data_IF_934673957584
#
_entry.id   IF_934673957584
#
_cell.length_a   1.000
_cell.length_b   1.000
_cell.length_c   1.000
_cell.angle_alpha   90.00
_cell.angle_beta   90.00
_cell.angle_gamma   90.00
#
_symmetry.space_group_name_H-M   'P 1'
#
loop_
_entity.id
_entity.type
_entity.pdbx_description
1 polymer ?
#
# COMPACT_ATOMS: atom_id res chain seq x y z
N UNK A 1 2.29 -8.34 -12.50
CA UNK A 1 2.10 -8.34 -11.04
C UNK A 1 3.57 -8.66 -9.87
N UNK A 2 3.85 -7.92 -10.35
CA UNK A 2 5.33 -7.70 -9.85
C UNK A 2 5.55 -8.05 -8.11
N UNK A 3 4.86 -6.90 -7.65
CA UNK A 3 4.93 -6.79 -6.21
C UNK A 3 3.57 -7.51 -5.57
N UNK A 4 2.68 -8.04 -5.96
CA UNK A 4 1.52 -8.62 -5.86
C UNK A 4 2.47 -10.31 -5.66
N UNK A 5 3.06 -10.45 -6.77
CA UNK A 5 3.99 -11.69 -7.11
C UNK A 5 4.46 -12.24 -5.83
N UNK A 6 5.40 -11.21 -5.90
CA UNK A 6 6.71 -11.08 -4.86
C UNK A 6 6.13 -11.56 -3.46
N UNK A 7 4.96 -10.50 -3.27
CA UNK A 7 4.44 -10.70 -1.68
C UNK A 7 4.09 -11.46 -1.75
N UNK A 8 3.25 -12.49 -2.03
CA UNK A 8 2.88 -13.61 -2.40
C UNK A 8 3.80 -14.72 -2.10
N UNK A 9 5.03 -14.77 -2.93
CA UNK A 9 5.88 -15.69 -2.69
C UNK A 9 6.76 -15.63 -1.55
N UNK A 10 6.75 -14.43 -0.97
CA UNK A 10 7.41 -14.26 0.31
C UNK A 10 6.67 -14.89 1.52
N UNK A 11 5.64 -15.30 1.47
CA UNK A 11 4.64 -15.99 2.29
C UNK A 11 3.70 -14.52 3.16
N UNK A 12 3.46 -13.44 2.57
CA UNK A 12 2.91 -12.49 3.05
C UNK A 12 2.32 -11.35 1.67
N UNK A 13 1.24 -12.59 1.32
CA UNK A 13 0.16 -11.86 0.10
C UNK A 13 -0.88 -10.64 0.77
N UNK A 14 -0.87 -9.68 -0.33
CA UNK A 14 -1.59 -8.40 -0.43
C UNK A 14 -3.37 -8.98 0.26
N UNK A 15 -3.59 -7.51 0.59
CA UNK A 15 -4.63 -8.18 1.72
C UNK A 15 -5.43 -7.83 0.40
N UNK A 16 -6.75 -8.39 0.46
CA UNK A 16 -7.83 -8.22 -0.90
C UNK A 16 -7.70 -8.89 -1.96
N UNK A 17 -6.48 -9.41 -2.51
CA UNK A 17 -6.19 -9.76 -3.54
C UNK A 17 -6.61 -11.43 -3.90
N UNK A 18 -7.55 -11.58 -4.60
CA UNK A 18 -8.29 -12.63 -4.72
C UNK A 18 -7.50 -13.74 -5.64
N UNK A 19 -6.64 -13.35 -6.56
CA UNK A 19 -5.66 -14.33 -7.65
C UNK A 19 -4.49 -14.68 -6.68
N UNK A 20 -3.54 -13.82 -5.53
CA UNK A 20 -2.38 -14.12 -4.90
C UNK A 20 -2.21 -14.76 -4.00
N UNK A 21 -3.88 -15.24 -3.29
CA UNK A 21 -3.99 -15.80 -1.59
C UNK A 21 -4.33 -14.87 -0.89
N UNK A 22 -4.31 -13.52 -1.17
CA UNK A 22 -4.76 -12.38 -0.41
C UNK A 22 -5.77 -12.11 0.60
N UNK A 23 -6.57 -12.39 1.41
CA UNK A 23 -7.74 -12.19 2.28
C UNK A 23 -8.35 -11.25 2.06
N UNK A 24 -9.84 -10.91 2.07
CA UNK A 24 -10.64 -10.17 2.20
C UNK A 24 -10.55 -9.35 3.93
N UNK A 25 -10.49 -8.30 4.24
CA UNK A 25 -10.12 -7.91 5.42
C UNK A 25 -11.56 -7.72 5.61
N UNK A 26 -12.16 -8.03 7.29
CA UNK A 26 -13.47 -7.28 7.67
C UNK A 26 -13.00 -6.28 8.39
N UNK A 27 -13.74 -5.01 8.38
CA UNK A 27 -13.45 -4.20 9.65
C UNK A 27 -14.15 -4.29 10.80
N UNK A 28 -14.48 -3.84 11.70
CA UNK A 28 -15.19 -3.69 12.39
C UNK A 28 -16.67 -3.01 13.05
N UNK A 29 -16.57 -2.22 11.71
CA UNK A 29 -18.16 -1.79 11.49
C UNK A 29 -18.80 -2.59 10.50
N UNK A 30 -18.61 -3.95 10.03
CA UNK A 30 -18.83 -4.85 8.74
C UNK A 30 -18.84 -4.46 7.53
N UNK A 31 -17.87 -3.61 7.07
CA UNK A 31 -17.21 -3.50 6.04
C UNK A 31 -16.42 -3.94 5.51
N UNK A 32 -16.54 -4.92 4.42
CA UNK A 32 -15.13 -5.78 3.87
C UNK A 32 -14.54 -5.18 2.81
N UNK A 33 -13.17 -4.99 2.71
CA UNK A 33 -12.29 -4.69 1.87
C UNK A 33 -11.98 -6.23 1.19
N UNK A 34 -12.63 -6.39 -0.27
CA UNK A 34 -12.11 -7.41 -1.23
C UNK A 34 -11.67 -7.02 -2.40
N UNK A 35 -10.81 -5.85 -2.68
CA UNK A 35 -9.93 -5.65 -3.12
C UNK A 35 -8.70 -4.62 -3.08
N UNK A 36 -7.39 -5.10 -4.07
CA UNK A 36 -5.94 -5.46 -3.57
C UNK A 36 -5.59 -4.34 -2.78
N UNK A 37 -4.98 -4.52 -1.57
CA UNK A 37 -4.58 -3.26 -0.79
C UNK A 37 -3.17 -2.59 -1.13
N UNK A 38 -3.39 -2.16 -2.57
CA UNK A 38 -1.94 -1.94 -3.22
C UNK A 38 -1.92 -0.61 -3.76
N UNK A 39 -1.24 0.64 -3.79
CA UNK A 39 -1.69 1.89 -3.93
C UNK A 39 -0.27 2.39 -4.47
N UNK A 40 -0.52 3.19 -5.43
CA UNK A 40 0.91 4.23 -6.00
C UNK A 40 0.74 5.63 -5.49
N UNK A 41 1.13 5.76 -4.33
CA UNK A 41 1.11 6.99 -3.36
C UNK A 41 2.57 7.99 -3.83
N UNK A 42 3.49 7.92 -5.10
CA UNK A 42 4.19 9.03 -5.59
C UNK A 42 4.37 8.02 -6.97
N UNK A 43 4.68 9.05 -8.16
CA UNK A 43 5.21 8.94 -9.00
C UNK A 43 6.13 9.61 -9.69
N UNK A 44 7.55 9.86 -9.57
CA UNK A 44 8.44 10.66 -10.14
C UNK A 44 9.38 10.02 -11.05
N UNK A 45 9.52 11.09 -12.23
CA UNK A 45 10.26 11.13 -13.54
C UNK A 45 10.70 12.40 -14.22
N UNK A 46 11.76 12.10 -15.09
CA UNK A 46 12.12 13.29 -15.94
C UNK A 46 11.00 13.29 -17.14
N UNK A 47 10.31 14.86 -17.38
CA UNK A 47 9.79 15.01 -18.31
C UNK A 47 10.04 14.62 -20.21
N UNK A 48 9.84 14.17 -20.39
CA UNK A 48 10.32 13.21 -21.54
C UNK A 48 10.47 14.27 -22.77
N UNK A 49 10.36 15.17 -23.11
CA UNK A 49 10.17 16.56 -23.80
C UNK A 49 11.14 17.55 -22.75
N UNK A 50 10.84 18.07 -22.14
CA UNK A 50 11.27 19.37 -21.42
C UNK A 50 12.59 18.88 -20.46
N UNK A 51 12.96 17.58 -19.70
CA UNK A 51 13.96 16.62 -18.88
C UNK A 51 14.02 17.68 -17.40
N UNK A 52 12.66 18.43 -16.97
CA UNK A 52 12.57 18.52 -15.91
C UNK A 52 11.99 17.21 -15.02
N UNK A 53 12.26 17.74 -13.89
CA UNK A 53 12.10 16.44 -13.01
C UNK A 53 10.63 16.45 -12.53
N UNK A 54 10.04 15.64 -12.54
CA UNK A 54 8.04 15.92 -11.79
C UNK A 54 8.20 14.78 -11.10
N UNK A 55 7.43 15.13 -9.97
CA UNK A 55 6.71 14.55 -9.12
C UNK A 55 5.33 14.59 -8.71
N UNK A 56 4.48 13.61 -8.85
CA UNK A 56 3.44 13.68 -8.41
C UNK A 56 2.58 12.67 -7.12
N UNK A 57 1.89 12.98 -6.76
CA UNK A 57 1.68 12.26 -5.46
C UNK A 57 -0.04 12.16 -5.58
N UNK A 58 -0.23 10.83 -5.20
CA UNK A 58 -1.34 10.67 -4.90
C UNK A 58 -2.01 9.77 -3.47
N UNK A 59 -2.75 10.58 -2.87
CA UNK A 59 -3.60 10.59 -1.34
C UNK A 59 -4.07 9.45 -1.08
N UNK A 60 -3.79 8.81 -0.02
CA UNK A 60 -4.09 7.53 0.55
C UNK A 60 -6.19 6.97 0.20
N UNK A 61 -6.34 6.07 -0.16
CA UNK A 61 -7.65 6.15 -0.82
C UNK A 61 -8.45 5.82 0.83
N UNK A 62 -9.71 6.57 0.91
CA UNK A 62 -10.20 6.27 2.37
C UNK A 62 -10.44 5.18 2.90
N UNK A 63 -10.89 4.02 1.87
CA UNK A 63 -11.01 2.58 2.58
C UNK A 63 -9.70 1.92 3.28
N UNK A 64 -8.44 2.11 2.68
CA UNK A 64 -7.35 1.90 2.68
C UNK A 64 -6.67 2.89 4.11
N UNK A 65 -6.81 3.88 4.59
CA UNK A 65 -7.17 4.76 5.76
C UNK A 65 -7.59 4.28 6.65
N UNK A 66 -8.72 3.50 6.31
CA UNK A 66 -10.14 3.18 7.36
C UNK A 66 -9.55 1.94 7.78
N UNK A 67 -8.90 1.18 7.16
CA UNK A 67 -8.15 -0.07 7.15
C UNK A 67 -7.53 -0.50 7.73
N UNK A 68 -6.30 0.51 7.50
CA UNK A 68 -4.84 0.96 8.51
C UNK A 68 -4.95 1.57 9.98
N UNK A 69 -5.96 2.38 9.94
CA UNK A 69 -6.69 2.93 11.45
C UNK A 69 -7.07 2.00 12.35
N UNK A 70 -8.10 1.15 11.71
CA UNK A 70 -8.69 -0.14 12.24
C UNK A 70 -7.39 -1.15 12.88
N UNK A 71 -6.44 -1.72 11.85
CA UNK A 71 -5.41 -2.27 12.10
C UNK A 71 -4.79 -2.24 13.86
N UNK A 72 -4.23 -0.89 13.12
CA UNK A 72 -3.73 0.01 14.43
C UNK A 72 -3.69 -0.19 15.73
N UNK A 73 -5.37 -0.14 15.49
CA UNK A 73 -6.27 -0.06 16.82
C UNK A 73 -5.72 -1.25 17.72
N UNK A 74 -6.11 -2.51 17.14
CA UNK A 74 -5.40 -3.91 17.50
C UNK A 74 -4.00 -4.19 18.53
N UNK A 75 -2.91 -3.13 17.81
CA UNK A 75 -2.36 -3.76 18.21
C UNK A 75 -0.75 -3.37 16.86
N UNK A 76 0.02 -2.83 17.19
CA UNK A 76 1.16 -2.96 16.36
C UNK A 76 2.08 -2.99 16.85
N UNK A 77 3.07 -4.99 15.62
CA UNK A 77 4.36 -4.93 16.08
C UNK A 77 5.45 -4.56 15.53
N UNK A 78 6.16 -3.49 15.60
CA UNK A 78 6.95 -3.03 14.91
C UNK A 78 8.19 -4.27 13.90
N UNK A 79 7.90 -4.04 12.77
CA UNK A 79 8.69 -5.03 11.65
C UNK A 79 9.42 -4.12 10.95
N UNK A 80 11.16 -4.71 11.56
CA UNK A 80 12.59 -4.06 10.83
C UNK A 80 12.29 -4.01 9.41
N UNK A 81 12.31 -3.37 8.64
CA UNK A 81 12.14 -3.39 6.95
C UNK A 81 13.47 -2.56 6.35
N UNK A 82 14.55 -3.52 6.06
CA UNK A 82 16.06 -2.42 5.51
C UNK A 82 15.30 -2.37 3.71
N UNK A 83 15.82 -1.28 3.26
CA UNK A 83 15.45 -0.79 1.94
C UNK A 83 14.27 -0.18 2.16
N UNK A 84 13.48 0.22 3.28
CA UNK A 84 12.45 0.98 2.87
C UNK A 84 12.69 2.62 3.00
N UNK A 85 12.16 3.18 2.24
CA UNK A 85 11.88 5.04 2.38
C UNK A 85 10.98 5.33 3.04
N UNK A 86 10.76 6.51 4.06
CA UNK A 86 9.50 6.50 4.91
C UNK A 86 8.79 7.67 3.86
N UNK A 87 7.32 7.04 3.52
CA UNK A 87 6.59 8.31 2.97
C UNK A 87 6.86 9.94 3.54
N UNK A 88 6.91 9.73 4.81
CA UNK A 88 7.49 11.01 4.89
C UNK A 88 8.26 12.12 4.54
N UNK A 89 9.35 11.33 4.05
CA UNK A 89 10.49 11.72 2.85
C UNK A 89 9.81 12.55 1.98
N UNK A 90 9.08 12.03 1.17
CA UNK A 90 8.37 12.40 -0.02
C UNK A 90 7.02 13.75 0.51
N UNK A 91 6.69 14.00 1.71
CA UNK A 91 5.86 14.64 2.21
C UNK A 91 4.39 14.10 1.98
N UNK A 92 4.53 12.84 2.43
CA UNK A 92 3.16 12.02 2.08
C UNK A 92 2.87 11.03 3.54
#
# INVERSE_FOLDING_TARGET
HQIRVHMSYSGWPIVGDDMYGGKPLALGDGSVIARQMLHAGLLAFEHPIRGEAMVFTAPLPADMAAAAAHLRAQGVVPVHVEGTVPLSRFGL
#
